data_IF_083792007139
#
_entry.id   IF_083792007139
#
_cell.length_a   1.000
_cell.length_b   1.000
_cell.length_c   1.000
_cell.angle_alpha   90.00
_cell.angle_beta   90.00
_cell.angle_gamma   90.00
#
_symmetry.space_group_name_H-M   'P 1'
#
loop_
_entity.id
_entity.type
_entity.pdbx_description
1 polymer ?
#
# COMPACT_ATOMS: atom_id res chain seq x y z
N UNK A 1 -4.23 7.71 -14.04
CA UNK A 1 -4.63 6.15 -13.36
C UNK A 1 -5.49 5.92 -12.21
N UNK A 2 -6.03 5.45 -12.20
CA UNK A 2 -7.21 5.02 -10.95
C UNK A 2 -6.75 3.33 -10.52
N UNK A 3 -6.86 3.41 -9.02
CA UNK A 3 -6.58 2.37 -8.72
C UNK A 3 -6.96 2.15 -7.51
N UNK A 4 -8.05 1.27 -7.63
CA UNK A 4 -8.97 0.70 -6.55
C UNK A 4 -8.05 -0.32 -6.10
N UNK A 5 -8.25 -0.16 -4.01
CA UNK A 5 -7.50 -0.79 -3.08
C UNK A 5 -8.31 -1.34 -1.92
N UNK A 6 -7.80 -2.61 -2.43
CA UNK A 6 -8.29 -3.90 -1.14
C UNK A 6 -7.65 -4.30 0.16
N UNK A 7 -7.33 -3.22 0.76
CA UNK A 7 -6.38 -3.74 1.96
C UNK A 7 -7.12 -3.64 3.04
N UNK A 8 -7.11 -5.31 3.43
CA UNK A 8 -7.32 -5.72 5.41
C UNK A 8 -5.83 -5.39 5.72
N UNK A 9 -5.93 -4.54 7.01
CA UNK A 9 -4.35 -4.17 7.73
C UNK A 9 -5.22 -4.86 9.43
N UNK A 10 -5.22 -5.64 9.69
CA UNK A 10 -5.84 -6.49 11.13
C UNK A 10 -6.95 -6.22 10.99
N UNK A 11 -8.10 -5.52 11.57
CA UNK A 11 -9.51 -5.41 12.01
C UNK A 11 -10.09 -4.31 10.91
N UNK A 12 -9.07 -3.28 10.34
CA UNK A 12 -9.32 -2.24 9.45
C UNK A 12 -9.41 -2.63 8.02
N UNK A 13 -10.68 -2.47 7.35
CA UNK A 13 -10.56 -3.13 5.90
C UNK A 13 -10.54 -1.47 5.23
N UNK A 14 -9.92 -1.57 4.21
CA UNK A 14 -9.66 -0.46 3.61
C UNK A 14 -9.70 -0.49 1.77
N UNK A 15 -11.35 0.02 1.57
CA UNK A 15 -12.28 -0.26 0.31
C UNK A 15 -12.19 1.31 -0.43
N UNK A 16 -11.16 1.79 -0.79
CA UNK A 16 -11.07 2.54 -1.77
C UNK A 16 -10.27 2.75 -3.07
N UNK A 17 -10.84 4.20 -3.91
CA UNK A 17 -10.64 3.91 -5.22
C UNK A 17 -9.63 5.27 -4.95
N UNK A 18 -8.16 5.40 -5.31
CA UNK A 18 -7.42 5.97 -5.43
C UNK A 18 -6.74 6.53 -7.09
N UNK A 19 -6.55 7.63 -6.95
CA UNK A 19 -6.08 8.07 -8.70
C UNK A 19 -4.84 8.97 -8.40
N UNK A 20 -3.77 9.02 -9.08
CA UNK A 20 -2.24 9.70 -9.75
C UNK A 20 -1.86 9.35 -10.83
N UNK A 21 -0.88 10.67 -11.09
CA UNK A 21 -0.35 10.66 -12.22
C UNK A 21 0.84 9.94 -12.52
N UNK A 22 1.07 9.34 -11.90
CA UNK A 22 2.48 8.35 -11.13
C UNK A 22 2.17 7.15 -9.37
N UNK A 23 3.01 6.30 -10.06
CA UNK A 23 2.86 5.02 -8.79
C UNK A 23 3.23 5.44 -7.95
N UNK A 24 4.12 6.49 -7.94
CA UNK A 24 4.85 6.80 -5.93
C UNK A 24 3.48 8.21 -5.66
N UNK A 25 2.61 8.50 -6.55
CA UNK A 25 1.68 9.59 -6.33
C UNK A 25 0.76 8.49 -5.30
N UNK A 26 0.41 7.60 -6.45
CA UNK A 26 -0.61 6.22 -6.08
C UNK A 26 -0.89 6.00 -4.48
N UNK A 27 0.73 5.25 -4.57
CA UNK A 27 1.26 4.59 -3.46
C UNK A 27 1.48 5.39 -2.23
N UNK A 28 1.93 7.37 -2.53
CA UNK A 28 1.84 8.17 -1.46
C UNK A 28 0.26 8.23 -0.94
N UNK A 29 -0.44 8.47 -1.56
CA UNK A 29 -2.32 8.35 -1.36
C UNK A 29 -2.21 7.19 -0.39
N UNK A 30 -2.13 6.27 -0.76
CA UNK A 30 -2.33 4.67 -0.24
C UNK A 30 -1.59 5.21 1.23
N UNK A 31 -0.39 5.60 1.45
CA UNK A 31 0.55 5.46 2.95
C UNK A 31 -0.29 6.47 3.71
N UNK A 32 -0.64 7.61 3.13
CA UNK A 32 -1.44 8.96 3.89
C UNK A 32 -2.61 8.32 4.43
N UNK A 33 -3.70 7.54 3.48
CA UNK A 33 -4.81 6.84 3.97
C UNK A 33 -4.61 5.65 5.32
N UNK A 34 -3.57 4.98 4.88
CA UNK A 34 -3.44 3.98 6.21
C UNK A 34 -3.01 4.40 6.91
N UNK A 35 -1.93 5.97 7.18
CA UNK A 35 -1.60 7.20 8.01
C UNK A 35 -2.57 7.20 8.96
N UNK A 36 -3.74 7.59 8.34
CA UNK A 36 -4.84 8.25 8.88
C UNK A 36 -5.81 7.10 10.07
N UNK A 37 -6.16 6.23 9.38
CA UNK A 37 -6.77 4.49 9.93
C UNK A 37 -5.65 4.34 11.13
N UNK A 38 -4.49 4.56 11.02
CA UNK A 38 -3.63 3.98 12.16
C UNK A 38 -3.53 4.55 13.38
N UNK A 39 -4.21 5.49 13.33
CA UNK A 39 -4.06 6.54 15.04
C UNK A 39 -2.76 7.99 14.47
N UNK A 40 -2.80 8.71 15.79
CA UNK A 40 -1.89 9.52 15.68
C UNK A 40 -0.64 9.26 15.90
N UNK A 41 -0.14 8.70 16.78
CA UNK A 41 1.42 7.92 16.98
C UNK A 41 1.67 7.37 15.67
N UNK A 42 1.43 5.95 15.12
CA UNK A 42 1.08 4.82 14.14
C UNK A 42 1.60 5.41 12.83
N UNK A 43 0.39 6.31 12.58
CA UNK A 43 -0.09 7.42 11.59
C UNK A 43 0.98 8.18 11.27
N UNK A 44 1.58 9.32 12.22
CA UNK A 44 2.54 9.67 11.95
C UNK A 44 4.11 9.06 11.60
N UNK A 45 4.26 8.01 12.15
CA UNK A 45 5.39 7.09 11.78
C UNK A 45 5.27 7.10 9.81
N UNK A 46 3.94 6.42 9.78
CA UNK A 46 3.62 6.08 8.37
C UNK A 46 3.76 7.14 7.40
N UNK A 47 3.31 8.01 7.77
CA UNK A 47 3.02 9.54 7.24
C UNK A 47 4.77 10.06 6.65
N UNK A 48 5.52 9.67 7.77
CA UNK A 48 7.35 10.42 7.59
C UNK A 48 7.91 9.08 6.25
N UNK A 49 7.31 8.53 6.29
CA UNK A 49 7.75 7.17 4.91
C UNK A 49 7.94 7.88 3.37
N UNK A 50 9.12 7.60 2.85
CA UNK A 50 9.17 7.88 1.64
C UNK A 50 7.88 6.47 1.31
N UNK A 51 7.14 6.92 0.06
CA UNK A 51 6.70 6.14 -0.77
C UNK A 51 6.96 4.99 -0.95
N UNK A 52 7.97 4.41 -1.46
CA UNK A 52 8.83 3.48 -1.06
C UNK A 52 9.42 2.72 0.03
N UNK A 53 9.41 3.29 0.74
CA UNK A 53 9.92 2.54 1.76
C UNK A 53 8.65 1.99 2.71
N UNK A 54 7.74 2.81 2.26
CA UNK A 54 5.80 2.31 2.72
C UNK A 54 5.66 0.82 2.10
N UNK A 55 5.79 0.91 0.75
CA UNK A 55 5.68 0.05 -0.13
C UNK A 55 6.50 -1.58 0.50
N UNK A 56 7.73 -1.15 0.80
CA UNK A 56 8.62 -1.91 1.42
C UNK A 56 7.99 -2.76 2.36
N UNK A 57 7.74 -1.50 3.52
CA UNK A 57 7.24 -2.22 4.63
C UNK A 57 5.69 -3.14 4.70
N UNK A 58 4.71 -2.84 4.12
CA UNK A 58 3.59 -3.18 3.51
C UNK A 58 3.70 -4.65 3.41
N UNK A 59 4.38 -4.84 1.76
CA UNK A 59 5.05 -6.20 1.52
C UNK A 59 5.55 -6.63 2.68
N UNK A 60 6.52 -6.46 3.46
CA UNK A 60 7.09 -7.46 4.83
C UNK A 60 6.31 -7.66 5.76
N UNK A 61 4.99 -6.70 5.89
CA UNK A 61 3.98 -7.33 6.76
C UNK A 61 3.07 -7.86 6.19
N UNK A 62 2.97 -7.90 4.91
CA UNK A 62 1.92 -8.75 4.13
C UNK A 62 2.57 -9.96 3.87
N UNK A 63 3.92 -10.38 3.97
CA UNK A 63 4.41 -11.58 3.94
C UNK A 63 4.36 -12.01 5.54
N UNK A 64 4.59 -11.46 6.15
CA UNK A 64 4.58 -11.93 7.86
C UNK A 64 3.41 -12.56 7.50
N UNK A 65 2.04 -11.82 7.75
CA UNK A 65 1.03 -12.14 7.90
C UNK A 65 0.40 -13.50 6.95
N UNK A 66 0.53 -13.60 5.63
CA UNK A 66 0.43 -14.56 4.70
C UNK A 66 1.50 -15.54 4.65
N UNK A 67 2.25 -15.52 5.61
CA UNK A 67 3.39 -16.07 5.40
C UNK A 67 3.78 -16.59 3.92
N UNK A 68 4.23 -15.35 2.96
CA UNK A 68 4.19 -15.65 1.76
C UNK A 68 5.81 -14.66 1.91
N UNK A 69 6.36 -15.12 1.17
CA UNK A 69 7.74 -14.47 0.84
C UNK A 69 8.35 -13.60 -0.65
N UNK A 70 7.74 -13.12 -0.92
CA UNK A 70 7.40 -11.82 -2.05
C UNK A 70 8.69 -10.74 -1.77
N UNK A 71 9.55 -10.92 -2.79
CA UNK A 71 10.84 -9.93 -2.60
C UNK A 71 10.21 -8.16 -2.30
N UNK A 72 11.35 -7.86 -1.41
CA UNK A 72 10.67 -6.48 -1.35
C UNK A 72 10.88 -5.60 -2.52
N UNK A 73 10.04 -4.90 -3.22
CA UNK A 73 9.91 -4.10 -4.35
C UNK A 73 11.05 -2.87 -4.19
N UNK A 74 11.59 -2.82 -5.38
CA UNK A 74 12.48 -2.34 -5.95
C UNK A 74 11.88 -0.30 -6.27
N UNK A 75 10.71 -0.57 -6.58
CA UNK A 75 9.51 0.43 -7.17
C UNK A 75 8.36 0.45 -6.67
N UNK A 76 7.58 1.81 -6.81
CA UNK A 76 6.05 2.05 -6.35
C UNK A 76 5.10 0.92 -7.68
N UNK A 77 6.06 1.04 -8.82
CA UNK A 77 5.23 0.62 -9.61
C UNK A 77 5.05 -1.23 -9.40
N UNK A 78 6.28 -1.78 -8.86
CA UNK A 78 6.28 -3.01 -8.52
C UNK A 78 5.69 -3.18 -7.56
N UNK A 79 5.81 -2.68 -6.56
CA UNK A 79 4.74 -2.40 -5.48
C UNK A 79 3.09 -2.80 -6.44
N UNK A 80 2.78 -1.72 -6.71
CA UNK A 80 1.59 -1.98 -7.04
C UNK A 80 1.36 -3.46 -8.18
N UNK A 81 2.22 -3.97 -8.94
CA UNK A 81 1.58 -4.54 -9.94
C UNK A 81 1.63 -6.38 -8.74
N UNK A 82 2.32 -6.10 -7.98
CA UNK A 82 2.67 -7.16 -6.50
C UNK A 82 1.25 -7.20 -6.25
N UNK A 83 0.56 -6.05 -5.55
CA UNK A 83 -0.77 -5.55 -5.10
C UNK A 83 -1.94 -6.15 -5.50
N UNK A 84 -1.82 -5.79 -7.27
CA UNK A 84 -2.89 -6.51 -8.07
C UNK A 84 -2.51 -7.97 -7.98
N UNK A 85 -1.81 -9.00 -8.20
CA UNK A 85 -1.26 -10.04 -8.95
C UNK A 85 -1.69 -11.26 -7.34
N UNK A 86 -1.65 -10.28 -6.18
CA UNK A 86 -2.02 -10.76 -5.03
C UNK A 86 -3.48 -10.30 -4.45
N UNK A 87 -4.16 -9.76 -5.21
CA UNK A 87 -5.67 -9.35 -5.01
C UNK A 87 -5.86 -7.96 -3.43
N UNK A 88 -4.44 -7.43 -3.77
CA UNK A 88 -4.65 -6.34 -2.53
C UNK A 88 -4.89 -4.82 -3.28
N UNK A 89 -4.93 -4.79 -4.93
CA UNK A 89 -5.56 -3.62 -5.31
C UNK A 89 -6.10 -4.72 -6.69
N UNK A 90 -6.79 -3.49 -7.30
CA UNK A 90 -7.22 -3.80 -8.87
C UNK A 90 -6.96 -2.26 -9.45
N UNK A 91 -6.48 -2.78 -11.07
CA UNK A 91 -6.35 -1.18 -11.60
C UNK A 91 -7.31 -0.86 -12.36
N UNK A 92 -7.92 -0.21 -12.37
CA UNK A 92 -9.46 0.35 -13.27
C UNK A 92 -8.80 1.03 -14.09
N UNK A 93 -8.31 0.92 -15.95
CA UNK A 93 -8.48 1.56 -16.70
C UNK A 93 -9.34 2.94 -17.21
#
# INVERSE_FOLDING_TARGET
MNVQIHLTLGETKIDETTSGDTAETVVANIRDRVAKEMGFLVGGFIKRMSPLDFAREATRRYNAAAKDTAPAPATCEEFLRMAVSKGFASIDE
#
